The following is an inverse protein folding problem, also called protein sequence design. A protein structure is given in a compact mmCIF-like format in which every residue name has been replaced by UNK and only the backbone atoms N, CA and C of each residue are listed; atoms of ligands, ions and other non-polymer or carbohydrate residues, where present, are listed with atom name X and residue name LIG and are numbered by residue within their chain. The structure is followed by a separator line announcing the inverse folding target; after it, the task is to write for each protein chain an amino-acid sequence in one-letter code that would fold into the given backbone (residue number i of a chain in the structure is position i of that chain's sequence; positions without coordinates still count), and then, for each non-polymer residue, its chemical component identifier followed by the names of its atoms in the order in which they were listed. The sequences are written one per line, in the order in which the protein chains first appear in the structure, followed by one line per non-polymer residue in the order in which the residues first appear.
data_IF_185133420475
#
_entry.id   IF_185133420475
#
_cell.length_a   1.000
_cell.length_b   1.000
_cell.length_c   1.000
_cell.angle_alpha   90.00
_cell.angle_beta   90.00
_cell.angle_gamma   90.00
#
_symmetry.space_group_name_H-M   'P 1'
#
loop_
_entity.id
_entity.type
_entity.pdbx_description
1 polymer ?
#
# COMPACT_ATOMS: atom_id res chain seq x y z
N UNK A 1 -4.26 14.36 31.95
CA UNK A 1 -5.29 14.35 31.70
C UNK A 1 -5.77 15.06 30.11
N UNK A 2 -4.78 16.24 30.28
CA UNK A 2 -5.27 17.53 28.93
C UNK A 2 -4.54 17.45 28.09
N UNK A 3 -3.20 16.54 27.63
CA UNK A 3 -2.33 15.95 26.74
C UNK A 3 -3.74 14.90 26.53
N UNK A 4 -4.15 14.07 26.45
CA UNK A 4 -5.14 12.75 26.50
C UNK A 4 -6.23 13.16 25.87
N UNK A 5 -6.70 14.34 26.09
CA UNK A 5 -7.93 15.05 26.06
C UNK A 5 -7.57 15.90 24.34
N UNK A 6 -6.50 16.14 24.11
CA UNK A 6 -5.83 17.22 22.98
C UNK A 6 -5.64 16.23 22.14
N UNK A 7 -4.89 14.53 22.31
CA UNK A 7 -4.74 13.54 21.48
C UNK A 7 -5.74 13.14 20.84
N UNK A 8 -7.32 12.85 21.97
CA UNK A 8 -8.23 12.30 21.42
C UNK A 8 -9.08 13.45 20.38
N UNK A 9 -9.34 14.86 20.73
CA UNK A 9 -9.33 15.47 19.65
C UNK A 9 -8.86 15.89 18.73
N UNK A 10 -7.73 15.64 18.44
CA UNK A 10 -6.89 15.82 17.39
C UNK A 10 -7.00 14.50 16.33
N UNK A 11 -7.22 13.19 17.08
CA UNK A 11 -7.34 11.88 16.46
C UNK A 11 -8.76 12.01 15.50
N UNK A 12 -9.88 12.70 16.41
CA UNK A 12 -11.13 12.77 15.62
C UNK A 12 -11.12 13.82 14.55
N UNK A 13 -10.34 14.83 14.66
CA UNK A 13 -10.12 15.73 13.92
C UNK A 13 -9.67 14.82 12.44
N UNK A 14 -8.53 14.19 12.87
CA UNK A 14 -7.80 13.53 11.44
C UNK A 14 -8.19 12.75 11.24
N UNK A 15 -9.27 11.50 11.69
CA UNK A 15 -9.71 10.47 11.26
C UNK A 15 -10.90 10.96 10.54
N UNK A 16 -11.63 12.33 10.26
CA UNK A 16 -12.72 12.28 10.00
C UNK A 16 -12.03 12.96 8.56
N UNK A 17 -11.09 13.00 8.07
CA UNK A 17 -10.27 12.89 6.51
C UNK A 17 -10.66 11.68 5.82
N UNK A 18 -10.42 10.67 7.10
CA UNK A 18 -10.57 9.31 5.83
C UNK A 18 -11.57 8.14 5.96
N UNK A 19 -12.22 8.94 7.27
CA UNK A 19 -13.39 7.66 7.53
C UNK A 19 -14.85 9.15 7.50
N UNK A 20 -15.84 8.77 6.74
CA UNK A 20 -17.28 9.22 6.51
C UNK A 20 -18.57 8.25 6.59
N UNK A 21 -19.16 9.19 7.45
CA UNK A 21 -20.59 8.19 7.22
C UNK A 21 -20.97 8.02 5.44
N UNK A 22 -21.31 6.68 4.79
CA UNK A 22 -22.22 6.33 3.89
C UNK A 22 -23.27 5.72 3.92
N UNK A 23 -24.66 6.63 3.40
CA UNK A 23 -25.93 5.72 3.54
C UNK A 23 -25.95 4.59 2.27
N UNK A 24 -25.18 5.01 1.14
CA UNK A 24 -25.74 4.27 -0.29
C UNK A 24 -24.33 3.73 -0.52
N UNK A 25 -24.61 2.87 -1.53
CA UNK A 25 -23.52 1.87 -2.25
C UNK A 25 -22.70 2.93 -3.25
N UNK A 26 -23.62 4.01 -4.13
CA UNK A 26 -23.46 5.31 -4.57
C UNK A 26 -22.29 5.62 -3.66
N UNK A 27 -21.94 6.19 -2.89
CA UNK A 27 -20.58 6.43 -1.78
C UNK A 27 -19.42 5.48 -1.81
N UNK A 28 -19.18 4.03 -2.30
CA UNK A 28 -18.70 3.27 -2.47
C UNK A 28 -17.91 2.85 -3.93
N UNK A 29 -16.33 3.21 -3.35
CA UNK A 29 -15.99 3.06 -5.16
C UNK A 29 -14.73 2.10 -4.92
N UNK A 30 -14.32 1.49 -5.85
CA UNK A 30 -12.95 0.38 -5.97
C UNK A 30 -12.26 1.25 -6.78
N UNK A 31 -10.89 1.37 -5.95
CA UNK A 31 -9.85 1.83 -7.06
C UNK A 31 -8.55 0.54 -7.30
N UNK A 32 -8.86 -0.35 -7.81
CA UNK A 32 -8.09 -1.22 -8.40
C UNK A 32 -6.54 -0.66 -8.42
N UNK A 33 -5.25 -1.61 -8.47
CA UNK A 33 -4.19 -1.04 -8.86
C UNK A 33 -3.49 -1.84 -9.75
N UNK A 34 -4.04 -3.41 -9.93
CA UNK A 34 -3.60 -4.68 -10.93
C UNK A 34 -4.84 -5.05 -11.14
N UNK A 35 -4.88 -6.09 -12.16
CA UNK A 35 -5.02 -7.36 -12.70
C UNK A 35 -4.04 -8.39 -12.37
N UNK A 36 -3.72 -8.63 -11.59
CA UNK A 36 -2.96 -9.61 -11.05
C UNK A 36 -3.05 -11.54 -12.01
N UNK A 37 -4.16 -11.60 -12.32
CA UNK A 37 -4.55 -12.66 -13.27
C UNK A 37 -6.00 -12.96 -13.72
N UNK A 38 -5.63 -13.74 -14.67
CA UNK A 38 -7.32 -13.98 -15.29
C UNK A 38 -7.39 -15.87 -15.82
N UNK A 39 -8.75 -15.99 -16.34
CA UNK A 39 -9.14 -17.48 -15.95
C UNK A 39 -8.31 -18.70 -16.16
N UNK A 40 -6.59 -18.36 -16.78
CA UNK A 40 -5.78 -18.95 -18.08
C UNK A 40 -4.60 -18.31 -17.53
N UNK A 41 -4.01 -17.31 -17.07
CA UNK A 41 -2.90 -17.08 -16.75
C UNK A 41 -2.83 -15.30 -15.68
N UNK A 42 -1.56 -15.46 -15.41
CA UNK A 42 -1.22 -14.41 -14.43
C UNK A 42 -0.47 -13.39 -15.29
N UNK A 43 -0.79 -12.04 -15.24
CA UNK A 43 -0.07 -10.88 -15.78
C UNK A 43 1.21 -10.36 -14.98
N UNK A 44 2.22 -11.15 -14.38
CA UNK A 44 3.43 -10.66 -13.70
C UNK A 44 4.41 -10.02 -14.51
N UNK A 45 4.18 -10.78 -15.94
CA UNK A 45 5.10 -10.11 -16.72
C UNK A 45 5.06 -8.85 -17.55
N UNK A 46 3.21 -8.13 -17.07
CA UNK A 46 2.86 -6.60 -17.74
C UNK A 46 3.61 -5.43 -16.87
N UNK A 47 3.97 -4.71 -17.60
CA UNK A 47 4.76 -3.60 -16.61
C UNK A 47 3.54 -2.80 -15.87
N UNK A 48 3.51 -2.02 -14.51
CA UNK A 48 2.82 -1.38 -14.01
C UNK A 48 2.07 -0.89 -14.68
N UNK A 49 2.56 0.00 -15.80
CA UNK A 49 1.44 0.92 -16.70
C UNK A 49 0.32 0.20 -17.30
N UNK A 50 0.37 -1.16 -17.76
CA UNK A 50 -0.10 -1.78 -18.59
C UNK A 50 -1.30 -1.88 -17.08
N UNK A 51 -0.91 -2.15 -16.35
CA UNK A 51 -1.48 -2.58 -14.74
C UNK A 51 -2.77 -1.40 -14.85
N UNK A 52 -2.58 -0.10 -15.09
CA UNK A 52 -2.99 1.15 -14.56
C UNK A 52 -3.85 1.39 -15.92
N UNK A 53 -3.62 1.28 -17.17
CA UNK A 53 -4.56 1.05 -17.92
C UNK A 53 -5.52 0.63 -18.02
N UNK A 54 -5.41 -0.59 -17.98
CA UNK A 54 -6.86 -1.80 -17.61
C UNK A 54 -7.54 -1.61 -16.62
N UNK A 55 -6.50 -1.24 -15.17
CA UNK A 55 -7.99 -0.07 -14.76
C UNK A 55 -8.43 1.15 -14.68
N UNK A 56 -7.86 2.01 -15.57
CA UNK A 56 -8.96 2.91 -16.19
C UNK A 56 -9.97 2.80 -17.03
N UNK A 57 -9.62 1.18 -17.80
CA UNK A 57 -10.76 0.80 -18.90
C UNK A 57 -11.89 0.55 -17.93
N UNK A 58 -11.47 -0.06 -16.78
CA UNK A 58 -12.47 -0.60 -15.55
C UNK A 58 -13.53 0.34 -15.66
N UNK A 59 -12.78 1.75 -15.13
CA UNK A 59 -13.23 2.61 -14.54
C UNK A 59 -14.28 3.42 -15.51
N UNK A 60 -13.76 3.52 -16.76
CA UNK A 60 -14.93 3.99 -18.02
C UNK A 60 -16.26 3.14 -18.24
N UNK A 61 -16.23 1.71 -17.54
CA UNK A 61 -16.79 0.91 -18.31
C UNK A 61 -18.07 0.14 -16.81
N UNK A 62 -17.56 1.10 -15.60
CA UNK A 62 -18.86 1.02 -14.93
C UNK A 62 -18.30 2.12 -13.45
N UNK A 63 -19.42 2.69 -12.81
CA UNK A 63 -19.69 3.65 -12.20
C UNK A 63 -19.17 2.93 -10.74
N UNK A 64 -18.78 1.78 -10.62
CA UNK A 64 -18.28 0.88 -9.32
C UNK A 64 -17.12 1.28 -8.78
N UNK A 65 -16.26 1.36 -10.00
CA UNK A 65 -14.46 1.50 -10.62
C UNK A 65 -14.45 3.33 -10.75
N UNK A 66 -12.87 3.58 -9.76
CA UNK A 66 -12.40 4.76 -10.23
C UNK A 66 -10.71 4.49 -10.77
N UNK A 67 -10.89 4.99 -11.69
CA UNK A 67 -8.99 5.03 -11.79
C UNK A 67 -8.28 5.49 -10.80
N UNK A 68 -6.90 5.16 -10.60
CA UNK A 68 -6.00 5.18 -9.73
C UNK A 68 -5.33 6.53 -10.28
N UNK A 69 -5.07 7.39 -10.00
CA UNK A 69 -4.11 8.27 -10.40
C UNK A 69 -2.42 7.84 -10.53
N UNK A 70 -1.64 8.07 -11.25
CA UNK A 70 -0.38 7.83 -11.21
C UNK A 70 1.10 8.49 -11.65
N UNK A 71 2.01 8.92 -11.78
CA UNK A 71 2.94 9.48 -12.62
C UNK A 71 4.11 8.29 -13.05
N UNK A 72 4.90 8.86 -13.87
CA UNK A 72 5.95 7.72 -14.34
C UNK A 72 7.12 9.11 -14.07
N UNK A 73 8.07 8.64 -13.49
CA UNK A 73 9.31 9.48 -13.17
C UNK A 73 10.41 9.17 -14.00
N UNK A 74 10.61 9.38 -14.86
CA UNK A 74 11.64 9.53 -16.31
C UNK A 74 13.30 10.24 -16.07
N UNK A 75 12.78 11.37 -14.87
CA UNK A 75 13.78 12.28 -14.88
C UNK A 75 13.59 12.91 -14.04
N UNK A 76 15.13 14.10 -13.34
CA UNK A 76 14.67 14.05 -11.91
C UNK A 76 13.69 15.69 -11.98
N UNK A 77 13.54 16.24 -13.08
CA UNK A 77 12.02 16.92 -12.92
C UNK A 77 11.03 16.03 -12.53
N UNK A 78 10.23 15.12 -13.40
CA UNK A 78 9.27 14.22 -12.85
C UNK A 78 9.38 13.73 -11.51
N UNK A 79 10.26 13.45 -11.38
CA UNK A 79 10.66 13.44 -9.30
C UNK A 79 10.43 14.93 -8.48
N UNK A 80 10.82 15.97 -8.84
CA UNK A 80 10.39 16.75 -8.35
C UNK A 80 8.62 17.35 -8.35
N UNK A 81 8.16 17.14 -9.36
CA UNK A 81 7.10 17.31 -10.17
C UNK A 81 5.91 15.78 -9.07
N UNK A 82 6.61 15.16 -8.83
CA UNK A 82 5.96 13.74 -7.81
C UNK A 82 6.25 14.15 -6.21
N UNK A 83 7.12 15.01 -5.96
CA UNK A 83 7.80 15.24 -4.69
C UNK A 83 6.20 16.97 -4.44
N UNK A 84 6.21 17.48 -5.47
CA UNK A 84 4.97 18.71 -5.44
C UNK A 84 3.74 18.26 -5.17
N UNK A 85 3.70 16.96 -6.04
CA UNK A 85 2.41 16.74 -6.54
C UNK A 85 1.83 15.85 -4.46
N UNK A 86 3.00 15.17 -4.12
CA UNK A 86 2.83 14.25 -2.60
C UNK A 86 2.77 15.04 -1.75
N UNK A 87 2.91 16.40 -1.69
CA UNK A 87 3.27 17.46 -0.61
C UNK A 87 1.54 17.83 -0.79
N UNK A 88 1.16 18.59 -1.84
CA UNK A 88 -0.33 18.76 -2.08
C UNK A 88 -1.11 18.20 -1.63
N UNK A 89 -0.99 16.60 -2.11
CA UNK A 89 -2.10 16.24 -1.78
C UNK A 89 -2.08 15.78 -0.40
N UNK A 90 -1.10 15.61 0.46
CA UNK A 90 -0.97 14.78 1.72
C UNK A 90 -1.51 16.32 2.72
N UNK A 91 -1.44 18.08 2.00
CA UNK A 91 -1.36 18.84 2.57
C UNK A 91 -3.03 19.26 2.88
N UNK A 92 -3.82 17.99 2.02
CA UNK A 92 -4.78 18.28 1.67
C UNK A 92 -5.84 17.03 2.02
N UNK A 93 -5.71 16.27 3.20
CA UNK A 93 -5.56 15.12 4.09
C UNK A 93 -5.62 13.81 3.47
N UNK A 94 -5.09 13.82 2.13
CA UNK A 94 -4.77 12.38 1.38
C UNK A 94 -3.92 11.37 1.90
N UNK A 95 -3.53 10.45 1.90
CA UNK A 95 -2.72 9.09 2.94
C UNK A 95 -1.46 9.21 2.38
N UNK A 96 -1.18 9.36 1.03
CA UNK A 96 0.11 9.77 0.51
C UNK A 96 -0.36 8.66 -0.61
N UNK A 97 1.68 8.63 -1.62
CA UNK A 97 1.63 7.39 -2.67
C UNK A 97 2.23 6.37 -2.63
N UNK A 98 2.28 5.32 -3.39
CA UNK A 98 2.62 4.53 -3.71
C UNK A 98 4.33 4.15 -4.19
N UNK A 99 5.18 4.05 -3.94
CA UNK A 99 6.31 4.13 -5.33
C UNK A 99 6.85 2.79 -5.55
N UNK A 100 6.67 2.54 -7.15
CA UNK A 100 7.25 1.07 -7.55
C UNK A 100 8.10 1.19 -8.64
N UNK A 101 8.81 -0.03 -8.97
CA UNK A 101 9.43 -0.76 -9.89
C UNK A 101 8.78 -0.32 -11.49
N UNK A 102 8.90 0.25 -12.26
CA UNK A 102 8.35 0.18 -13.62
C UNK A 102 7.89 -1.11 -14.55
N UNK A 103 8.85 -2.28 -13.85
CA UNK A 103 8.52 -3.87 -13.94
C UNK A 103 7.25 -3.96 -12.79
N UNK A 104 6.45 -4.58 -13.00
CA UNK A 104 5.71 -5.70 -11.79
C UNK A 104 6.64 -6.52 -11.32
N UNK A 105 7.62 -7.28 -11.53
CA UNK A 105 8.77 -8.13 -11.22
C UNK A 105 9.93 -7.35 -11.08
N UNK A 106 10.71 -6.26 -10.69
CA UNK A 106 11.73 -5.99 -10.96
C UNK A 106 12.73 -6.94 -10.31
N UNK A 107 14.27 -7.02 -10.87
CA UNK A 107 14.99 -7.87 -10.04
C UNK A 107 16.89 -6.93 -10.38
N UNK A 108 17.18 -6.89 -9.70
CA UNK A 108 18.92 -6.07 -8.98
C UNK A 108 19.73 -7.66 -8.92
N UNK A 109 20.56 -7.85 -9.93
CA UNK A 109 21.80 -8.87 -9.79
C UNK A 109 20.79 -10.36 -9.62
N UNK A 110 20.10 -10.48 -9.96
CA UNK A 110 19.11 -12.09 -9.60
C UNK A 110 18.20 -12.29 -8.77
N UNK A 111 17.86 -11.02 -7.89
CA UNK A 111 17.11 -11.03 -6.90
C UNK A 111 15.83 -9.95 -6.96
N UNK A 112 15.18 -10.69 -6.69
CA UNK A 112 13.67 -10.04 -7.09
C UNK A 112 13.62 -8.51 -5.75
N UNK A 113 13.31 -7.57 -6.39
CA UNK A 113 13.67 -6.31 -5.93
C UNK A 113 12.28 -5.99 -4.91
N UNK A 114 12.46 -5.31 -3.84
CA UNK A 114 10.75 -4.62 -2.61
C UNK A 114 10.04 -4.01 -4.16
N UNK A 115 8.76 -4.76 -3.92
CA UNK A 115 7.73 -4.22 -5.19
C UNK A 115 6.89 -2.73 -4.88
N UNK A 116 7.63 -2.22 -3.65
CA UNK A 116 6.37 -1.33 -3.44
C UNK A 116 7.54 -0.44 -2.27
N UNK A 117 7.52 0.96 -2.24
CA UNK A 117 7.35 1.38 -0.96
C UNK A 117 6.54 2.69 -0.48
N UNK A 118 5.50 2.58 0.46
CA UNK A 118 4.69 3.35 0.57
C UNK A 118 5.52 5.11 1.17
N UNK A 119 4.80 5.80 1.07
CA UNK A 119 5.06 7.16 1.14
C UNK A 119 4.06 7.73 1.57
N UNK A 120 3.62 7.93 2.96
CA UNK A 120 2.52 8.52 3.59
C UNK A 120 3.01 9.84 4.23
N UNK A 121 1.85 10.41 4.23
CA UNK A 121 1.53 12.31 4.69
C UNK A 121 1.44 11.65 6.37
N UNK A 122 2.18 12.84 7.07
CA UNK A 122 1.97 13.26 8.42
C UNK A 122 1.24 13.15 9.09
N UNK A 123 -0.18 13.71 8.66
CA UNK A 123 -1.35 13.53 9.52
C UNK A 123 -1.94 11.86 9.43
N UNK A 124 -2.11 11.14 7.98
CA UNK A 124 -1.93 9.75 8.27
C UNK A 124 -1.57 8.90 9.03
N UNK A 125 0.25 9.08 9.25
CA UNK A 125 1.05 8.45 9.96
C UNK A 125 0.58 8.95 11.47
N UNK A 126 0.10 9.93 11.55
CA UNK A 126 -0.50 9.86 13.09
C UNK A 126 -1.98 8.82 13.35
N UNK A 127 -2.59 8.11 12.37
CA UNK A 127 -3.37 7.56 12.61
C UNK A 127 -2.42 6.06 13.23
N UNK A 128 -1.75 5.83 12.37
CA UNK A 128 -0.82 4.56 12.95
C UNK A 128 0.04 4.84 14.24
N UNK A 129 0.92 5.65 14.27
CA UNK A 129 1.54 5.65 15.16
C UNK A 129 1.90 6.42 15.97
N UNK A 130 -0.05 7.34 16.69
CA UNK A 130 -0.68 8.23 17.73
C UNK A 130 -0.53 9.72 17.21
N UNK A 131 -1.28 10.10 17.63
CA UNK A 131 -1.20 12.07 17.28
C UNK A 131 0.07 12.43 17.93
N UNK A 132 0.92 11.94 18.78
CA UNK A 132 2.12 12.20 19.51
C UNK A 132 3.27 11.60 18.88
N UNK A 133 3.40 11.30 17.99
CA UNK A 133 4.16 10.39 17.23
C UNK A 133 6.05 11.05 16.46
N UNK A 134 5.27 12.85 16.57
CA UNK A 134 6.62 13.29 16.22
C UNK A 134 7.32 13.88 17.63
N UNK A 135 6.46 13.71 18.68
CA UNK A 135 7.48 13.70 20.11
C UNK A 135 8.85 13.48 19.71
N UNK A 136 9.92 13.87 20.17
CA UNK A 136 10.90 13.39 20.46
C UNK A 136 11.39 12.13 20.71
N UNK A 137 10.86 11.77 22.17
CA UNK A 137 10.97 10.95 22.62
C UNK A 137 10.14 9.42 22.06
N UNK A 138 9.03 9.93 21.19
CA UNK A 138 8.21 8.50 20.61
C UNK A 138 9.32 8.44 19.28
N UNK A 139 9.48 9.70 18.77
CA UNK A 139 10.30 9.33 17.37
C UNK A 139 11.64 8.54 17.25
N UNK A 140 12.36 8.67 18.56
CA UNK A 140 13.60 7.81 19.28
C UNK A 140 13.35 6.53 18.84
N UNK A 141 12.13 5.97 19.75
CA UNK A 141 11.54 4.33 19.98
C UNK A 141 11.41 4.15 18.71
N UNK A 142 10.64 4.89 17.63
CA UNK A 142 10.37 4.18 16.05
C UNK A 142 11.07 4.12 15.55
N UNK A 143 12.58 5.29 16.04
CA UNK A 143 13.58 5.09 14.72
C UNK A 143 14.26 3.77 15.39
N UNK A 144 14.32 2.87 16.37
CA UNK A 144 14.98 1.72 16.93
C UNK A 144 14.14 0.50 15.80
N UNK A 145 13.09 0.55 15.78
CA UNK A 145 12.94 -0.46 14.58
C UNK A 145 13.39 -0.86 13.88
N UNK A 146 13.71 -2.29 13.87
CA UNK A 146 14.26 -2.87 12.61
C UNK A 146 13.55 -2.77 11.23
N UNK A 147 13.96 -2.03 10.25
CA UNK A 147 13.38 -1.85 9.21
C UNK A 147 13.72 -2.43 8.13
N UNK A 148 14.96 -3.63 8.48
CA UNK A 148 15.28 -4.29 7.74
C UNK A 148 14.47 -6.21 7.15
N UNK A 149 14.32 -6.29 8.82
CA UNK A 149 13.21 -7.85 8.91
C UNK A 149 12.15 -7.40 8.47
N UNK A 150 11.93 -6.27 8.78
CA UNK A 150 10.00 -5.94 8.35
C UNK A 150 10.18 -5.91 6.70
N UNK A 151 11.05 -5.55 5.96
CA UNK A 151 11.29 -5.63 4.39
C UNK A 151 11.80 -6.98 4.09
N UNK A 152 12.52 -7.61 4.39
CA UNK A 152 12.66 -9.01 4.39
C UNK A 152 11.06 -10.05 3.99
N UNK A 153 10.51 -9.74 5.39
CA UNK A 153 9.20 -10.38 5.58
C UNK A 153 8.74 -9.75 4.50
N UNK A 154 8.05 -8.67 3.75
CA UNK A 154 7.38 -8.24 3.08
C UNK A 154 7.60 -8.88 1.65
N UNK A 155 9.09 -9.15 1.50
CA UNK A 155 9.24 -9.27 -0.14
C UNK A 155 8.70 -10.94 0.03
N UNK A 156 9.30 -11.34 1.57
CA UNK A 156 8.83 -12.87 1.25
C UNK A 156 7.00 -13.24 1.01
N UNK A 157 6.55 -12.42 2.05
CA UNK A 157 4.66 -12.27 1.71
C UNK A 157 4.35 -12.18 0.31
N UNK A 158 5.38 -10.92 -0.48
CA UNK A 158 5.11 -10.85 -1.74
C UNK A 158 5.69 -12.21 -2.91
N UNK A 159 6.91 -13.05 -2.64
CA UNK A 159 7.04 -13.93 -3.48
C UNK A 159 5.82 -15.66 -2.82
N UNK A 160 5.75 -15.30 -2.08
CA UNK A 160 4.37 -16.57 -1.52
C UNK A 160 2.85 -16.30 -1.99
N UNK A 161 2.73 -15.13 -2.26
CA UNK A 161 1.23 -14.19 -3.10
C UNK A 161 1.74 -14.64 -4.28
N UNK A 162 2.62 -14.44 -4.97
CA UNK A 162 2.77 -14.60 -6.70
C UNK A 162 2.71 -16.05 -6.68
N UNK A 163 3.21 -16.88 -6.00
CA UNK A 163 3.46 -18.30 -5.50
C UNK A 163 1.67 -18.64 -5.63
N UNK A 164 0.98 -18.53 -4.73
CA UNK A 164 -0.07 -19.02 -4.01
C UNK A 164 -1.20 -18.57 -5.84
N UNK A 165 -0.94 -17.17 -6.29
CA UNK A 165 -1.86 -17.07 -7.30
C UNK A 165 -1.43 -18.12 -8.31
N UNK A 166 -0.35 -18.37 -8.89
CA UNK A 166 0.18 -18.67 -10.10
C UNK A 166 -0.42 -20.48 -9.51
N UNK A 167 -0.55 -21.11 -8.71
CA UNK A 167 -1.02 -22.44 -8.27
C UNK A 167 -2.82 -22.26 -8.50
N UNK A 168 -3.13 -21.52 -7.98
CA UNK A 168 -4.45 -21.46 -8.21
C UNK A 168 -5.07 -21.15 -9.51
N UNK A 169 -4.33 -19.82 -10.18
CA UNK A 169 -4.51 -20.50 -11.87
C UNK A 169 -4.30 -21.70 -12.33
N UNK A 170 -3.07 -22.28 -12.15
CA UNK A 170 -2.99 -23.87 -12.58
C UNK A 170 -3.50 -24.57 -11.96
N UNK A 171 -5.03 -24.47 -11.76
CA UNK A 171 -6.09 -25.48 -10.94
C UNK A 171 -5.45 -26.39 -10.13
N UNK A 172 -4.25 -25.58 -9.10
CA UNK A 172 -3.68 -26.62 -8.10
C UNK A 172 -4.86 -26.72 -7.26
N UNK A 173 -4.63 -28.17 -6.42
CA UNK A 173 -5.90 -28.37 -4.97
C UNK A 173 -5.19 -27.03 -3.85
N UNK A 174 -6.66 -26.79 -3.61
CA UNK A 174 -6.87 -25.86 -2.62
C UNK A 174 -5.85 -26.08 -1.74
N UNK A 175 -5.77 -27.04 -0.31
CA UNK A 175 -4.21 -27.15 -0.20
C UNK A 175 -3.30 -26.53 -0.57
N UNK A 176 -2.72 -27.07 -1.44
CA UNK A 176 -1.43 -25.92 -2.04
C UNK A 176 -1.72 -24.37 -2.23
N UNK A 177 -2.22 -23.90 -2.50
CA UNK A 177 -3.17 -22.68 -2.61
C UNK A 177 -3.24 -22.37 -1.15
N UNK A 178 -3.42 -23.03 -0.30
CA UNK A 178 -3.47 -22.60 1.16
C UNK A 178 -2.22 -22.70 2.10
N UNK A 179 -1.32 -23.04 1.25
CA UNK A 179 -0.08 -23.25 1.76
C UNK A 179 0.67 -22.19 1.97
N UNK A 180 0.24 -21.58 0.72
CA UNK A 180 1.11 -19.69 0.43
C UNK A 180 0.27 -18.99 1.44
N UNK A 181 -0.66 -19.03 1.95
CA UNK A 181 -1.59 -18.44 2.99
C UNK A 181 -1.17 -18.40 4.01
N UNK A 182 -0.96 -19.94 4.36
CA UNK A 182 -0.22 -19.99 5.90
C UNK A 182 0.69 -19.62 6.25
N UNK A 183 1.35 -20.11 4.95
CA UNK A 183 2.99 -19.20 4.93
C UNK A 183 3.30 -17.86 5.43
N UNK A 184 2.06 -17.39 4.41
CA UNK A 184 2.37 -15.73 4.77
C UNK A 184 1.90 -15.35 6.63
N UNK A 185 0.67 -16.02 6.68
CA UNK A 185 0.42 -15.56 7.96
C UNK A 185 1.62 -15.65 9.03
N UNK A 186 2.33 -17.11 8.76
CA UNK A 186 3.32 -17.17 9.79
C UNK A 186 4.63 -16.17 9.44
N UNK A 187 4.71 -15.27 8.73
CA UNK A 187 5.48 -14.35 8.49
C UNK A 187 5.29 -12.79 9.32
N UNK A 188 4.17 -12.85 9.75
CA UNK A 188 3.71 -11.85 10.83
C UNK A 188 4.23 -11.79 12.06
N UNK A 189 4.83 -10.59 12.33
CA UNK A 189 5.78 -10.71 13.40
C UNK A 189 5.50 -9.24 14.48
N UNK A 190 4.49 -8.44 13.39
CA UNK A 190 4.42 -6.95 13.49
C UNK A 190 3.55 -7.02 15.20
N UNK A 191 4.10 -6.52 16.10
CA UNK A 191 3.23 -5.65 17.60
C UNK A 191 1.72 -5.64 16.92
N UNK A 192 0.99 -5.53 17.83
CA UNK A 192 -0.50 -4.99 17.91
C UNK A 192 -0.51 -3.36 18.15
N UNK A 193 0.68 -2.75 18.87
CA UNK A 193 0.98 -1.62 18.96
C UNK A 193 2.08 -1.49 18.24
N UNK A 194 1.76 -0.51 16.67
CA UNK A 194 2.99 -0.46 16.44
C UNK A 194 4.16 0.62 16.85
N UNK A 195 4.43 0.89 18.07
CA UNK A 195 5.09 1.76 18.63
C UNK A 195 5.74 1.10 19.55
N UNK A 196 5.42 -0.54 19.45
CA UNK A 196 6.29 -1.08 20.43
C UNK A 196 7.22 -2.40 19.80
#
# INVERSE_FOLDING_TARGET
YTDKYKNAARFDAVFKNYCWPTNELSGIQIAPFHILAHSSSTNFHQPHSWHMQMNAHLAENSSLFIATEYRVIESEQDKQEVIDWWQDMTENGHEGIVIKPFDFLAYHKGELLQPAIKVRGREYLRIIYGMDYTDEAIMKKLKQRNPSRKMKNALLEFKLGLEGISRFVSLESSNRVHECALATLALESDTTDPRL
#
